data_IF_018328206743
#
_entry.id   IF_018328206743
#
_cell.length_a   1.000
_cell.length_b   1.000
_cell.length_c   1.000
_cell.angle_alpha   90.00
_cell.angle_beta   90.00
_cell.angle_gamma   90.00
#
_symmetry.space_group_name_H-M   'P 1'
#
loop_
_entity.id
_entity.type
_entity.pdbx_description
1 polymer ?
#
# COMPACT_ATOMS: atom_id res chain seq x y z
N UNK A 1 0.43 -32.22 -18.12
CA UNK A 1 -0.87 -31.02 -17.47
C UNK A 1 -0.40 -30.66 -16.03
N UNK A 2 -0.94 -29.86 -15.69
CA UNK A 2 -0.40 -29.16 -13.90
C UNK A 2 -1.93 -28.69 -13.89
N UNK A 3 -2.88 -29.56 -12.69
CA UNK A 3 -3.89 -29.16 -12.21
C UNK A 3 -3.62 -27.80 -11.27
N UNK A 4 -4.36 -26.51 -11.67
CA UNK A 4 -4.75 -25.16 -11.19
C UNK A 4 -6.04 -25.58 -10.54
N UNK A 5 -5.71 -26.30 -9.47
CA UNK A 5 -6.30 -26.46 -8.27
C UNK A 5 -6.56 -24.68 -8.04
N UNK A 6 -7.06 -23.97 -8.40
CA UNK A 6 -7.96 -22.59 -8.13
C UNK A 6 -8.41 -22.63 -6.59
N UNK A 7 -7.41 -22.79 -5.22
CA UNK A 7 -7.87 -22.60 -3.65
C UNK A 7 -8.34 -21.25 -4.05
N UNK A 8 -10.05 -21.84 -3.84
CA UNK A 8 -10.95 -20.53 -3.37
C UNK A 8 -10.62 -20.16 -1.78
N UNK A 9 -10.14 -18.75 -1.57
CA UNK A 9 -9.86 -18.49 -0.28
C UNK A 9 -10.90 -18.27 0.44
N UNK A 10 -11.20 -18.94 1.59
CA UNK A 10 -12.57 -19.03 2.54
C UNK A 10 -13.42 -17.87 2.68
N UNK A 11 -12.95 -16.13 2.51
CA UNK A 11 -13.14 -15.52 2.89
C UNK A 11 -12.87 -14.35 1.30
N UNK A 12 -13.29 -14.59 0.31
CA UNK A 12 -13.42 -13.53 -0.82
C UNK A 12 -14.92 -12.47 -0.70
N UNK A 13 -14.81 -12.06 0.23
CA UNK A 13 -15.76 -11.00 0.69
C UNK A 13 -16.47 -10.05 -0.01
N UNK A 14 -15.33 -9.70 -1.03
CA UNK A 14 -14.81 -8.48 -2.05
C UNK A 14 -16.35 -8.45 -3.08
N UNK A 15 -17.44 -7.22 -3.03
CA UNK A 15 -18.48 -7.51 -3.57
C UNK A 15 -18.56 -7.00 -5.04
N UNK A 16 -17.37 -6.07 -5.37
CA UNK A 16 -17.05 -5.42 -6.24
C UNK A 16 -16.05 -5.90 -7.53
N UNK A 17 -16.10 -6.23 -8.33
CA UNK A 17 -15.04 -6.35 -9.71
C UNK A 17 -14.06 -5.03 -9.63
N UNK A 18 -12.79 -4.88 -9.61
CA UNK A 18 -12.02 -3.64 -9.74
C UNK A 18 -11.86 -3.35 -11.50
N UNK A 19 -13.00 -3.03 -12.48
CA UNK A 19 -13.14 -2.56 -13.35
C UNK A 19 -13.98 -1.05 -13.07
N UNK A 20 -13.49 -0.28 -14.55
CA UNK A 20 -13.53 0.83 -15.33
C UNK A 20 -15.09 1.82 -14.43
N UNK A 21 -16.16 0.80 -14.51
CA UNK A 21 -17.45 1.49 -13.55
C UNK A 21 -17.22 1.64 -12.21
N UNK A 22 -16.47 0.07 -11.49
CA UNK A 22 -16.18 0.65 -10.03
C UNK A 22 -14.88 2.07 -10.11
N UNK A 23 -13.91 1.95 -10.43
CA UNK A 23 -12.99 3.32 -11.08
C UNK A 23 -14.15 4.78 -10.64
N UNK A 24 -14.92 4.44 -11.89
CA UNK A 24 -15.77 5.82 -11.94
C UNK A 24 -16.34 6.28 -10.67
N UNK A 25 -16.91 5.46 -9.93
CA UNK A 25 -17.83 5.08 -8.67
C UNK A 25 -17.16 5.48 -7.72
N UNK A 26 -15.19 5.37 -7.37
CA UNK A 26 -14.51 5.23 -6.69
C UNK A 26 -14.46 7.23 -6.38
N UNK A 27 -14.14 7.47 -5.40
CA UNK A 27 -13.43 8.48 -5.15
C UNK A 27 -11.86 8.47 -5.17
N UNK A 28 -11.17 9.94 -5.66
CA UNK A 28 -9.70 9.47 -5.62
C UNK A 28 -9.56 9.85 -7.60
N UNK A 29 -8.54 9.10 -7.77
CA UNK A 29 -7.67 9.17 -9.24
C UNK A 29 -7.53 8.00 -9.26
N UNK A 30 -7.18 7.70 -10.75
CA UNK A 30 -6.19 6.28 -11.31
C UNK A 30 -5.38 6.70 -12.28
N UNK A 31 -4.47 6.30 -12.36
CA UNK A 31 -3.06 5.83 -13.06
C UNK A 31 -2.55 4.79 -13.33
N UNK A 32 -2.52 4.39 -15.24
CA UNK A 32 -2.32 3.58 -15.72
C UNK A 32 -0.67 2.97 -15.44
N UNK A 33 0.42 2.53 -14.73
CA UNK A 33 1.46 2.31 -14.44
C UNK A 33 1.60 0.66 -15.23
N UNK A 34 3.18 0.73 -15.54
CA UNK A 34 3.35 -0.33 -16.37
C UNK A 34 2.90 -2.11 -15.51
N UNK A 35 3.07 -1.79 -14.57
CA UNK A 35 2.37 -3.27 -13.80
C UNK A 35 0.82 -3.24 -13.30
N UNK A 36 0.11 -1.80 -14.14
CA UNK A 36 -1.48 -2.20 -13.69
C UNK A 36 -1.60 -0.84 -13.42
N UNK A 37 -3.21 -0.55 -12.68
CA UNK A 37 -3.69 0.96 -12.51
C UNK A 37 -3.26 0.97 -11.37
N UNK A 38 -2.63 1.98 -10.74
CA UNK A 38 -2.56 2.88 -9.51
C UNK A 38 -3.80 3.74 -9.16
N UNK A 39 -4.69 3.39 -7.70
CA UNK A 39 -5.48 4.04 -7.13
C UNK A 39 -4.44 4.98 -6.30
N UNK A 40 -4.91 6.52 -6.54
CA UNK A 40 -4.32 7.53 -5.71
C UNK A 40 -5.22 8.60 -5.15
N UNK A 41 -5.02 9.51 -4.52
CA UNK A 41 -5.48 10.93 -4.21
C UNK A 41 -4.55 12.18 -4.23
N UNK A 42 -4.24 13.18 -4.74
CA UNK A 42 -3.59 14.08 -4.45
C UNK A 42 -4.34 15.09 -4.51
N UNK A 43 -3.37 16.05 -3.22
CA UNK A 43 -4.29 17.30 -2.48
C UNK A 43 -3.15 18.32 -2.61
N UNK A 44 -3.99 19.26 -2.32
CA UNK A 44 -3.03 20.98 -2.99
C UNK A 44 -1.91 20.68 -4.06
N UNK A 45 -2.76 20.43 -5.71
CA UNK A 45 -1.80 20.45 -6.23
C UNK A 45 -1.01 21.59 -6.75
N UNK A 46 -1.07 22.85 -6.08
CA UNK A 46 -1.05 23.97 -6.85
C UNK A 46 0.81 24.66 -5.70
N UNK A 47 1.07 23.18 -5.02
CA UNK A 47 2.19 23.75 -4.04
C UNK A 47 3.51 23.07 -4.66
N UNK A 48 4.37 22.95 -4.43
CA UNK A 48 6.01 22.40 -5.11
C UNK A 48 6.27 20.99 -3.82
N UNK A 49 6.14 21.65 -2.76
CA UNK A 49 6.90 20.68 -1.87
C UNK A 49 5.46 19.21 -1.35
N UNK A 50 6.26 18.38 -2.01
CA UNK A 50 5.28 16.90 -2.28
C UNK A 50 5.92 16.07 -0.80
N UNK A 51 4.75 15.83 0.03
CA UNK A 51 4.72 14.13 0.93
C UNK A 51 4.24 13.21 0.22
N UNK A 52 4.57 11.84 0.46
CA UNK A 52 4.22 10.52 -0.25
C UNK A 52 3.70 10.47 1.48
N UNK A 53 2.36 9.49 1.37
CA UNK A 53 2.23 8.76 2.17
C UNK A 53 2.23 7.30 1.80
N UNK A 54 2.37 6.51 2.53
CA UNK A 54 3.04 5.03 1.76
C UNK A 54 2.21 4.18 3.11
N UNK A 55 1.30 3.65 2.66
CA UNK A 55 0.06 2.44 3.55
C UNK A 55 1.13 1.39 4.02
N UNK A 56 0.55 0.25 4.97
CA UNK A 56 1.00 -1.45 5.33
C UNK A 56 0.60 -1.98 4.82
N UNK A 57 0.93 -3.17 5.49
CA UNK A 57 0.22 -4.44 4.37
C UNK A 57 -1.31 -4.80 4.44
N UNK A 58 -1.95 -3.99 5.68
CA UNK A 58 -3.77 -4.67 5.83
C UNK A 58 -4.82 -3.62 5.46
N UNK A 59 -4.22 -2.30 5.61
CA UNK A 59 -5.24 -1.11 5.66
C UNK A 59 -5.08 -0.44 4.41
N UNK A 60 -5.55 0.03 3.44
CA UNK A 60 -5.52 0.80 2.02
C UNK A 60 -4.89 2.32 2.39
N UNK A 61 -4.74 2.96 1.69
CA UNK A 61 -4.79 4.44 1.64
C UNK A 61 -5.36 5.65 2.83
N UNK A 62 -6.46 4.94 2.84
CA UNK A 62 -7.60 5.50 3.95
C UNK A 62 -6.64 5.72 5.28
N UNK A 63 -6.10 4.49 5.80
CA UNK A 63 -5.57 5.10 7.06
C UNK A 63 -5.10 5.92 7.31
N UNK A 64 -4.50 6.81 6.47
CA UNK A 64 -3.75 8.38 6.34
C UNK A 64 -4.33 9.69 6.21
N UNK A 65 -6.18 9.26 6.34
CA UNK A 65 -7.19 10.20 6.11
C UNK A 65 -6.71 11.28 7.29
N UNK A 66 -6.74 11.38 8.12
CA UNK A 66 -6.63 12.64 9.01
C UNK A 66 -4.86 13.41 8.59
N UNK A 67 -4.16 12.46 8.10
CA UNK A 67 -2.57 12.82 8.24
C UNK A 67 -2.91 13.52 6.96
N UNK A 68 -3.80 13.34 6.27
CA UNK A 68 -3.42 13.80 4.63
C UNK A 68 -4.35 15.30 4.54
N UNK A 69 -5.16 15.38 5.33
CA UNK A 69 -6.54 16.43 5.32
C UNK A 69 -5.31 17.65 6.41
N UNK A 70 -4.44 16.95 7.53
CA UNK A 70 -3.79 17.99 8.10
C UNK A 70 -2.78 18.43 7.61
N UNK A 71 -1.71 17.93 6.74
CA UNK A 71 -0.70 18.54 6.15
C UNK A 71 -1.22 19.08 4.60
N UNK A 72 -2.56 18.70 4.29
CA UNK A 72 -2.81 19.75 3.24
C UNK A 72 -3.01 21.22 3.41
N UNK A 73 -3.71 21.28 4.98
CA UNK A 73 -4.29 22.56 5.45
C UNK A 73 -3.31 23.29 5.66
N UNK A 74 -1.88 22.28 6.09
CA UNK A 74 -0.70 23.19 6.25
C UNK A 74 -0.09 23.38 5.30
N UNK A 75 -0.36 23.71 3.91
CA UNK A 75 0.13 23.93 3.05
C UNK A 75 1.15 23.01 1.96
N UNK A 76 1.61 21.64 2.53
CA UNK A 76 1.49 20.64 1.57
C UNK A 76 1.20 20.10 0.63
N UNK A 77 1.62 19.48 -1.02
CA UNK A 77 1.21 19.13 -1.67
C UNK A 77 1.26 17.50 -1.44
N UNK A 78 0.47 16.66 -0.86
CA UNK A 78 -0.23 15.35 0.08
C UNK A 78 -0.25 14.34 -1.44
N UNK A 79 0.57 13.63 -1.62
CA UNK A 79 0.06 12.21 -2.29
C UNK A 79 -0.31 11.06 -1.58
N UNK A 80 -1.40 10.09 -1.79
CA UNK A 80 -1.49 8.77 -1.09
C UNK A 80 -1.91 7.84 -1.79
N UNK A 81 -1.71 6.58 -2.27
CA UNK A 81 -2.20 5.69 -2.85
C UNK A 81 -2.09 3.93 -2.23
N UNK A 82 -3.15 3.45 -2.74
CA UNK A 82 -3.01 2.52 -3.18
C UNK A 82 -2.06 1.43 -3.53
N UNK A 83 -1.27 0.31 -2.56
CA UNK A 83 -0.50 -0.15 -2.94
C UNK A 83 -1.08 -1.36 -4.03
N UNK A 84 -0.22 -1.92 -4.88
CA UNK A 84 -0.63 -2.98 -5.42
C UNK A 84 -1.14 -4.30 -4.64
N UNK A 85 -2.22 -4.95 -5.21
CA UNK A 85 -3.07 -6.19 -3.98
C UNK A 85 -3.80 -5.36 -2.91
N UNK A 86 -3.78 -4.06 -2.98
CA UNK A 86 -4.89 -3.40 -2.18
C UNK A 86 -5.62 -2.59 -2.33
N UNK A 87 -6.66 -2.10 -1.72
CA UNK A 87 -7.59 -0.58 -2.11
C UNK A 87 -7.91 -1.00 -3.58
N UNK A 88 -7.86 -0.37 -4.00
CA UNK A 88 -8.74 0.14 -6.10
C UNK A 88 -7.70 0.16 -6.37
N UNK A 89 -6.53 0.00 -6.02
CA UNK A 89 -5.54 -0.62 -7.21
C UNK A 89 -5.67 -2.03 -7.76
N UNK A 90 -4.96 -1.79 -8.72
CA UNK A 90 -4.85 -3.49 -9.90
C UNK A 90 -4.33 -4.51 -8.96
N UNK A 91 -4.48 -5.65 -8.80
CA UNK A 91 -3.78 -7.09 -8.29
C UNK A 91 -3.09 -7.68 -9.47
N UNK A 92 -1.93 -7.41 -10.15
CA UNK A 92 -1.14 -7.77 -11.08
C UNK A 92 -1.15 -9.13 -10.80
N UNK A 93 -0.53 -10.03 -11.91
CA UNK A 93 -0.40 -11.35 -11.83
C UNK A 93 1.13 -11.28 -11.76
N UNK A 94 2.20 -10.82 -11.05
CA UNK A 94 2.98 -11.13 -10.25
C UNK A 94 3.52 -10.95 -9.10
N UNK A 95 4.69 -11.56 -8.63
CA UNK A 95 5.59 -11.38 -7.25
C UNK A 95 5.59 -10.36 -6.80
N UNK A 96 4.55 -10.77 -5.76
CA UNK A 96 4.68 -9.47 -4.36
C UNK A 96 5.99 -9.73 -3.80
N UNK A 97 6.87 -8.37 -3.96
CA UNK A 97 8.26 -7.76 -3.00
C UNK A 97 8.73 -6.82 -3.13
N UNK A 98 9.23 -6.31 -2.13
CA UNK A 98 9.83 -4.78 -1.97
C UNK A 98 9.80 -4.39 -3.45
N UNK A 99 10.38 -4.82 -4.25
CA UNK A 99 11.00 -4.49 -6.05
C UNK A 99 9.73 -3.93 -6.32
N UNK A 100 7.96 -4.91 -6.38
CA UNK A 100 7.38 -4.42 -7.06
C UNK A 100 7.07 -2.61 -6.62
N UNK A 101 6.73 -2.76 -5.16
CA UNK A 101 6.14 -1.75 -4.58
C UNK A 101 6.82 -0.50 -4.55
N UNK A 102 8.50 -0.50 -4.83
CA UNK A 102 9.67 0.64 -4.66
C UNK A 102 9.47 0.97 -6.22
N UNK A 103 9.00 -0.06 -7.49
CA UNK A 103 8.96 0.39 -8.76
C UNK A 103 7.48 1.15 -8.69
N UNK A 104 6.49 0.60 -8.20
CA UNK A 104 4.90 1.51 -8.09
C UNK A 104 5.75 2.60 -7.78
N UNK A 105 5.64 2.84 -6.82
CA UNK A 105 6.73 4.25 -5.43
C UNK A 105 7.01 4.58 -7.32
N UNK A 106 8.11 4.41 -8.31
CA UNK A 106 8.78 5.54 -9.01
C UNK A 106 8.02 5.44 -9.89
N UNK A 107 7.16 4.69 -10.71
CA UNK A 107 6.45 4.39 -11.86
C UNK A 107 5.31 5.95 -11.22
N UNK A 108 4.40 5.91 -10.46
CA UNK A 108 3.86 6.94 -9.67
C UNK A 108 4.32 7.87 -9.49
N UNK A 109 5.31 8.26 -8.98
CA UNK A 109 5.73 9.65 -9.08
C UNK A 109 6.13 10.48 -10.21
N UNK A 110 6.76 9.22 -11.57
CA UNK A 110 7.00 9.63 -12.86
C UNK A 110 5.72 9.66 -13.91
N UNK A 111 4.58 9.52 -13.52
CA UNK A 111 3.17 9.17 -14.06
C UNK A 111 2.73 10.74 -14.00
N UNK A 112 3.37 10.79 -12.93
CA UNK A 112 2.68 12.19 -12.33
C UNK A 112 3.53 13.44 -12.17
N UNK A 113 4.95 13.19 -12.96
CA UNK A 113 5.39 14.26 -13.21
C UNK A 113 6.22 15.27 -12.17
N UNK A 114 6.23 14.41 -11.07
CA UNK A 114 6.88 14.58 -9.17
C UNK A 114 8.41 14.52 -9.57
N UNK A 115 8.94 15.56 -10.26
CA UNK A 115 9.92 15.71 -10.40
C UNK A 115 11.17 15.97 -9.42
N UNK A 116 10.46 16.82 -8.20
CA UNK A 116 11.34 17.28 -6.85
C UNK A 116 11.68 16.36 -5.96
N UNK A 117 12.66 16.19 -5.26
CA UNK A 117 12.51 15.39 -4.58
C UNK A 117 11.43 15.44 -3.11
N UNK A 118 11.05 14.45 -2.68
CA UNK A 118 9.46 14.34 -1.99
C UNK A 118 9.96 13.83 -0.63
N UNK A 119 8.82 14.26 0.50
CA UNK A 119 8.90 13.65 1.75
C UNK A 119 8.24 12.52 1.96
N UNK A 120 8.85 11.30 2.45
CA UNK A 120 8.22 10.01 2.41
C UNK A 120 7.95 9.92 3.95
N UNK A 121 6.43 9.08 4.12
CA UNK A 121 6.00 8.65 5.39
C UNK A 121 5.62 7.30 5.14
N UNK A 122 6.12 6.18 5.81
CA UNK A 122 5.72 4.94 5.64
C UNK A 122 5.42 4.08 6.68
N UNK A 123 4.11 4.03 6.27
CA UNK A 123 3.48 2.75 8.27
C UNK A 123 4.13 1.25 7.51
N UNK A 124 4.62 0.82 8.73
CA UNK A 124 4.68 -0.35 9.14
C UNK A 124 5.34 -1.52 7.64
N UNK A 125 4.88 -1.76 6.71
CA UNK A 125 5.25 -2.43 4.94
C UNK A 125 5.28 -1.09 4.27
N UNK A 126 4.65 -0.07 4.46
CA UNK A 126 4.81 1.26 3.84
C UNK A 126 6.63 1.71 4.43
N UNK A 127 6.95 1.42 5.63
CA UNK A 127 8.43 1.92 6.28
C UNK A 127 9.58 1.03 5.66
N UNK A 128 9.12 -0.30 5.22
CA UNK A 128 10.04 -1.39 4.49
C UNK A 128 10.20 -0.90 3.09
N UNK A 129 8.70 -0.26 2.27
CA UNK A 129 9.32 0.19 0.90
C UNK A 129 9.71 1.61 0.70
N UNK A 130 9.44 2.38 1.76
CA UNK A 130 10.31 4.32 1.89
C UNK A 130 11.54 4.06 1.70
N UNK A 131 11.84 2.90 2.68
CA UNK A 131 13.33 2.99 3.02
C UNK A 131 13.89 2.07 2.48
N UNK A 132 13.33 1.21 1.64
CA UNK A 132 14.62 0.70 0.34
C UNK A 132 14.09 1.56 -0.89
N UNK A 133 12.87 2.74 -1.19
CA UNK A 133 13.16 3.72 -1.95
C UNK A 133 14.22 4.89 -1.93
N UNK A 134 14.25 5.19 -0.59
CA UNK A 134 15.32 5.70 -0.15
C UNK A 134 16.86 6.00 -0.23
N UNK A 135 17.06 4.09 -0.53
CA UNK A 135 18.20 3.49 -0.71
C UNK A 135 18.62 3.25 -1.87
N UNK A 136 17.77 3.11 -2.76
CA UNK A 136 17.90 3.20 -4.60
C UNK A 136 17.18 4.54 -5.08
N UNK A 137 16.67 5.46 -4.81
CA UNK A 137 16.93 6.97 -5.34
C UNK A 137 17.22 7.85 -4.49
N UNK A 138 18.11 7.92 -3.97
CA UNK A 138 18.45 8.99 -2.51
C UNK A 138 18.19 10.29 -3.18
N UNK A 139 18.96 11.12 -4.68
CA UNK A 139 18.28 11.81 -5.10
C UNK A 139 16.61 12.43 -5.10
N UNK A 140 15.69 11.70 -5.13
CA UNK A 140 14.65 11.42 -4.92
C UNK A 140 13.74 11.86 -3.44
N UNK A 141 13.96 11.97 -2.52
CA UNK A 141 13.91 11.90 -1.36
C UNK A 141 14.55 13.23 -0.60
N UNK A 142 13.62 13.88 0.37
CA UNK A 142 14.03 15.16 0.94
C UNK A 142 14.21 14.68 2.50
N UNK A 143 12.92 14.04 3.06
CA UNK A 143 13.36 13.72 4.12
C UNK A 143 12.79 11.48 4.39
N UNK A 144 12.37 11.22 5.44
CA UNK A 144 11.86 9.99 5.54
C UNK A 144 11.43 9.90 6.96
N UNK A 145 10.25 9.73 6.97
CA UNK A 145 9.64 9.07 8.64
C UNK A 145 8.58 7.88 8.14
N UNK A 146 9.44 7.30 9.75
CA UNK A 146 8.82 5.72 9.59
C UNK A 146 7.97 5.81 10.70
N UNK A 147 7.12 4.95 10.64
CA UNK A 147 5.96 4.63 11.73
C UNK A 147 5.34 3.16 11.72
N UNK A 148 6.41 2.78 12.81
CA UNK A 148 6.59 1.29 13.25
C UNK A 148 7.27 0.80 12.03
N UNK A 149 8.09 0.65 11.77
CA UNK A 149 8.71 0.13 10.42
C UNK A 149 8.57 -1.25 10.60
N UNK A 150 8.16 -2.17 9.60
CA UNK A 150 8.73 -3.49 8.97
C UNK A 150 10.19 -3.63 9.14
N UNK A 151 10.86 -4.37 9.28
CA UNK A 151 12.55 -4.36 8.85
C UNK A 151 13.57 -3.95 9.95
N UNK A 152 13.35 -2.93 10.54
CA UNK A 152 14.02 -1.82 11.58
C UNK A 152 14.50 -3.42 12.79
N UNK A 153 15.92 -3.94 12.58
CA UNK A 153 16.08 -4.98 13.54
C UNK A 153 15.68 -6.17 13.14
N UNK A 154 16.72 -7.35 13.41
CA UNK A 154 15.86 -8.70 13.57
C UNK A 154 15.12 -8.60 14.48
N UNK A 155 14.25 -8.83 14.85
CA UNK A 155 12.75 -9.41 15.66
C UNK A 155 13.50 -10.89 16.03
N UNK A 156 13.90 -11.10 16.97
CA UNK A 156 14.46 -12.98 17.05
C UNK A 156 12.98 -13.27 16.43
N UNK A 157 12.96 -14.51 15.38
CA UNK A 157 11.60 -14.60 15.00
C UNK A 157 10.80 -15.03 16.14
N UNK A 158 9.75 -14.67 15.88
CA UNK A 158 8.98 -14.92 17.16
C UNK A 158 8.42 -16.52 16.71
N UNK A 159 8.28 -17.39 18.03
CA UNK A 159 7.78 -18.60 17.50
C UNK A 159 6.36 -18.62 16.86
N UNK A 160 5.51 -17.46 16.90
CA UNK A 160 4.65 -17.01 15.65
C UNK A 160 4.82 -16.66 14.86
N UNK A 161 6.00 -15.75 14.28
CA UNK A 161 6.67 -15.30 13.23
C UNK A 161 6.98 -17.06 12.20
N UNK A 162 7.25 -17.84 12.80
CA UNK A 162 7.74 -18.94 12.29
C UNK A 162 6.72 -19.85 12.45
N UNK A 163 5.45 -20.14 12.74
CA UNK A 163 4.12 -20.57 12.67
C UNK A 163 3.45 -20.11 11.41
N UNK A 164 3.25 -18.52 11.24
CA UNK A 164 2.54 -17.96 10.10
C UNK A 164 3.50 -18.26 8.79
N UNK A 165 4.58 -18.67 9.04
CA UNK A 165 5.94 -18.98 7.47
C UNK A 165 5.14 -20.53 7.16
N UNK A 166 4.47 -21.18 7.72
CA UNK A 166 4.07 -22.84 7.51
C UNK A 166 3.04 -22.71 6.60
N UNK A 167 2.90 -23.24 5.49
CA UNK A 167 1.93 -23.40 4.42
C UNK A 167 0.79 -24.00 5.25
N UNK A 168 -0.27 -23.70 5.09
CA UNK A 168 -1.59 -23.78 5.71
C UNK A 168 -1.82 -23.18 7.29
N UNK A 169 -0.53 -23.15 7.94
CA UNK A 169 -0.64 -22.50 9.08
C UNK A 169 -1.08 -20.67 9.00
N UNK A 170 -0.46 -20.08 7.81
CA UNK A 170 -0.41 -18.96 7.32
C UNK A 170 -1.87 -18.43 7.18
N UNK A 171 -3.01 -19.86 6.42
CA UNK A 171 -4.58 -19.87 6.06
C UNK A 171 -5.12 -19.78 7.04
N UNK A 172 -5.12 -20.71 8.40
CA UNK A 172 -5.80 -20.58 9.36
C UNK A 172 -5.63 -19.50 9.97
N UNK A 173 -4.30 -18.94 10.24
CA UNK A 173 -4.40 -17.64 11.18
C UNK A 173 -4.91 -16.33 10.50
N UNK A 174 -4.42 -16.44 9.58
CA UNK A 174 -4.95 -15.55 8.51
C UNK A 174 -6.83 -15.40 8.38
N UNK A 175 -7.60 -16.89 8.51
CA UNK A 175 -8.57 -17.28 8.56
C UNK A 175 -9.76 -16.59 9.99
N UNK A 176 -8.72 -17.39 11.02
CA UNK A 176 -9.41 -17.09 12.60
C UNK A 176 -8.96 -15.20 13.21
N UNK A 177 -8.18 -15.12 12.52
CA UNK A 177 -7.71 -13.46 13.09
C UNK A 177 -8.37 -12.76 12.10
N UNK A 178 -8.32 -13.30 11.15
CA UNK A 178 -8.77 -11.84 9.84
C UNK A 178 -10.38 -11.86 10.08
N UNK A 179 -11.17 -12.86 10.18
CA UNK A 179 -12.41 -13.12 10.32
C UNK A 179 -12.94 -12.03 11.47
N UNK A 180 -12.34 -12.82 12.40
CA UNK A 180 -13.37 -12.26 13.59
C UNK A 180 -12.60 -10.93 14.23
N UNK A 181 -10.91 -10.69 13.91
CA UNK A 181 -10.83 -9.49 14.89
C UNK A 181 -10.71 -7.98 13.71
N UNK A 182 -10.90 -8.73 12.76
CA UNK A 182 -10.36 -6.84 11.98
C UNK A 182 -11.66 -6.63 11.43
N UNK A 183 -12.85 -7.97 10.75
CA UNK A 183 -13.82 -7.38 10.28
C UNK A 183 -14.99 -6.92 11.42
N UNK A 184 -15.14 -7.52 12.43
CA UNK A 184 -16.24 -7.54 13.20
C UNK A 184 -15.83 -5.79 14.15
N UNK A 185 -14.19 -5.66 14.19
CA UNK A 185 -14.32 -4.51 15.36
C UNK A 185 -14.07 -3.10 14.30
N UNK A 186 -14.08 -3.41 13.17
CA UNK A 186 -13.33 -2.26 12.22
C UNK A 186 -14.32 -1.41 10.81
N UNK A 187 -15.16 -2.80 10.54
CA UNK A 187 -16.01 -2.50 9.58
C UNK A 187 -17.51 -2.08 10.52
N UNK A 188 -17.70 -1.33 10.77
CA UNK A 188 -18.84 -0.46 10.73
C UNK A 188 -18.54 0.67 9.97
N UNK A 189 -19.46 1.21 9.02
CA UNK A 189 -19.22 1.97 8.50
C UNK A 189 -18.82 3.46 9.31
#
# INVERSE_FOLDING_TARGET
MPLSASMSFPFRTETKELNDDTRRMTGGSFVPLPDGVTHYELGNITRDQTVVLVHGFSVPYFIFDPTFHFLTQRGFRVLRYDLFGRGFSDRPDTRYNIDLFVKQLADLLDALRLTRPVHLIGLSMGGAITAAFTARYPGRVLSLTLIDPAGVRAVEETRMLRLVKRPYLAEAILTVVGGEFFINRNARD
#
